data_IF_089617954843
#
_entry.id   IF_089617954843
#
_cell.length_a   1.000
_cell.length_b   1.000
_cell.length_c   1.000
_cell.angle_alpha   90.00
_cell.angle_beta   90.00
_cell.angle_gamma   90.00
#
_symmetry.space_group_name_H-M   'P 1'
#
loop_
_entity.id
_entity.type
_entity.pdbx_description
1 polymer ?
#
# COMPACT_ATOMS: atom_id res chain seq x y z
N UNK A 1 -9.79 13.03 18.61
CA UNK A 1 -9.64 12.05 16.96
C UNK A 1 -11.15 12.35 15.93
N UNK A 2 -11.20 13.23 15.13
CA UNK A 2 -12.81 13.55 14.43
C UNK A 2 -13.34 12.47 13.83
N UNK A 3 -13.58 11.78 13.87
CA UNK A 3 -14.48 10.52 13.74
C UNK A 3 -14.90 10.92 11.84
N UNK A 4 -14.32 10.92 10.91
CA UNK A 4 -14.31 11.54 9.26
C UNK A 4 -15.20 10.17 9.24
N UNK A 5 -16.86 9.96 9.17
CA UNK A 5 -17.56 9.02 8.75
C UNK A 5 -17.57 9.33 7.48
N UNK A 6 -16.68 9.01 6.23
CA UNK A 6 -16.50 8.41 4.79
C UNK A 6 -17.28 7.63 4.56
N UNK A 7 -18.89 8.23 3.46
CA UNK A 7 -19.93 6.92 3.47
C UNK A 7 -19.62 6.51 2.54
N UNK A 8 -19.23 5.01 2.31
CA UNK A 8 -19.26 4.25 1.45
C UNK A 8 -20.44 4.10 0.42
N UNK A 9 -20.27 5.30 -0.50
CA UNK A 9 -21.66 5.25 -1.57
C UNK A 9 -21.30 3.50 -2.01
N UNK A 10 -23.18 2.72 -2.12
CA UNK A 10 -23.66 1.68 -2.18
C UNK A 10 -23.19 1.76 -3.89
N UNK A 11 -22.14 1.04 -3.77
CA UNK A 11 -21.50 0.37 -5.17
C UNK A 11 -21.35 -0.37 -4.51
N UNK A 12 -22.60 -1.99 -5.22
CA UNK A 12 -21.82 -3.53 -4.38
C UNK A 12 -20.51 -3.99 -5.17
N UNK A 13 -20.02 -3.19 -6.21
CA UNK A 13 -18.42 -3.08 -6.25
C UNK A 13 -17.26 -3.32 -5.61
N UNK A 14 -16.57 -4.01 -5.60
CA UNK A 14 -14.88 -3.77 -4.39
C UNK A 14 -14.03 -3.28 -4.92
N UNK A 15 -13.53 -2.24 -3.88
CA UNK A 15 -13.05 -0.68 -4.56
C UNK A 15 -11.40 -1.97 -4.00
N UNK A 16 -10.44 -1.55 -4.88
CA UNK A 16 -9.20 -1.78 -4.66
C UNK A 16 -8.56 -0.65 -5.36
N UNK A 17 -7.35 -0.48 -4.61
CA UNK A 17 -6.52 0.61 -4.39
C UNK A 17 -4.91 0.08 -5.09
N UNK A 18 -4.84 0.53 -5.94
CA UNK A 18 -2.81 0.23 -6.35
C UNK A 18 -2.18 1.49 -5.76
N UNK A 19 -1.38 0.99 -4.84
CA UNK A 19 -0.29 2.28 -4.41
C UNK A 19 0.87 1.33 -3.88
N UNK A 20 1.54 1.28 -5.37
CA UNK A 20 2.91 0.80 -5.11
C UNK A 20 4.02 1.69 -4.97
N UNK A 21 5.24 1.15 -4.91
CA UNK A 21 6.46 2.04 -4.60
C UNK A 21 6.79 2.99 -6.29
N UNK A 22 8.20 3.06 -6.43
CA UNK A 22 8.64 3.72 -7.84
C UNK A 22 9.53 3.26 -8.08
N UNK A 23 10.02 3.27 -9.30
CA UNK A 23 11.30 2.72 -10.19
C UNK A 23 11.27 1.92 -11.33
N UNK A 24 12.25 1.73 -12.18
CA UNK A 24 12.31 1.15 -13.61
C UNK A 24 11.80 0.05 -13.46
N UNK A 25 11.93 -0.91 -12.07
CA UNK A 25 11.36 -2.31 -12.00
C UNK A 25 10.18 -2.28 -11.65
N UNK A 26 9.28 -0.77 -11.00
CA UNK A 26 8.19 -0.58 -10.53
C UNK A 26 6.77 -1.39 -10.75
N UNK A 27 5.62 -1.94 -9.71
CA UNK A 27 4.85 -2.21 -10.86
C UNK A 27 3.97 -1.40 -11.20
N UNK A 28 3.80 0.20 -11.66
CA UNK A 28 3.47 0.96 -12.53
C UNK A 28 4.43 0.59 -13.58
N UNK A 29 5.35 0.81 -13.33
CA UNK A 29 6.33 0.62 -15.08
C UNK A 29 5.85 -0.22 -15.43
N UNK A 30 6.37 -1.73 -14.79
CA UNK A 30 6.24 -3.21 -15.53
C UNK A 30 5.00 -3.28 -16.05
N UNK A 31 4.15 -3.99 -14.93
CA UNK A 31 2.76 -4.41 -14.87
C UNK A 31 1.46 -3.03 -14.91
N UNK A 32 1.24 -2.11 -14.26
CA UNK A 32 0.25 -1.35 -13.82
C UNK A 32 -0.80 -1.49 -14.93
N UNK A 33 -0.62 -1.03 -16.30
CA UNK A 33 -1.56 -1.61 -17.11
C UNK A 33 -1.91 -2.78 -17.23
N UNK A 34 -1.51 -3.69 -17.06
CA UNK A 34 -1.84 -5.11 -16.95
C UNK A 34 -2.77 -5.60 -16.26
N UNK A 35 -2.71 -5.15 -14.71
CA UNK A 35 -3.41 -5.25 -13.70
C UNK A 35 -4.92 -4.11 -13.30
N UNK A 36 -4.64 -3.59 -13.77
CA UNK A 36 -5.42 -2.07 -13.80
C UNK A 36 -6.48 -3.37 -15.44
N UNK A 37 -6.40 -3.73 -16.14
CA UNK A 37 -7.09 -4.12 -17.38
C UNK A 37 -7.37 -5.01 -16.52
N UNK A 38 -6.98 -6.07 -15.65
CA UNK A 38 -7.64 -7.52 -15.14
C UNK A 38 -8.26 -7.51 -14.19
N UNK A 39 -8.27 -6.19 -13.27
CA UNK A 39 -9.04 -5.87 -11.77
C UNK A 39 -10.48 -4.97 -12.47
N UNK A 40 -10.22 -4.31 -13.54
CA UNK A 40 -11.95 -3.60 -14.24
C UNK A 40 -12.63 -4.75 -15.07
N UNK A 41 -11.87 -5.72 -16.03
CA UNK A 41 -12.78 -6.81 -16.39
C UNK A 41 -12.99 -7.58 -15.78
N UNK A 42 -12.80 -7.85 -14.44
CA UNK A 42 -13.26 -9.11 -13.30
C UNK A 42 -14.59 -7.59 -12.84
N UNK A 43 -14.96 -6.47 -12.53
CA UNK A 43 -15.63 -5.95 -11.75
C UNK A 43 -15.55 -5.27 -10.75
N UNK A 44 -14.25 -4.97 -10.77
CA UNK A 44 -13.55 -3.58 -9.44
C UNK A 44 -13.75 -2.35 -9.58
N UNK A 45 -13.95 -1.72 -8.89
CA UNK A 45 -13.42 -0.43 -8.96
C UNK A 45 -11.96 0.14 -8.45
N UNK A 46 -11.27 0.18 -9.42
CA UNK A 46 -9.83 0.68 -9.48
C UNK A 46 -9.06 1.94 -9.30
N UNK A 47 -9.06 2.30 -8.11
CA UNK A 47 -8.18 3.26 -7.70
C UNK A 47 -6.62 3.10 -7.93
N UNK A 48 -6.13 3.95 -9.09
CA UNK A 48 -4.84 4.10 -9.45
C UNK A 48 -4.18 5.14 -8.60
N UNK A 49 -3.37 5.02 -7.24
CA UNK A 49 -2.59 5.76 -6.63
C UNK A 49 -1.40 5.73 -7.17
N UNK A 50 -0.24 6.85 -7.89
CA UNK A 50 0.83 6.38 -8.03
C UNK A 50 1.74 7.41 -7.24
N UNK A 51 3.24 6.84 -6.88
CA UNK A 51 3.98 7.57 -6.08
C UNK A 51 4.20 8.90 -6.61
N UNK A 52 4.42 10.17 -5.96
CA UNK A 52 4.72 11.31 -6.59
C UNK A 52 6.35 11.26 -7.03
N UNK A 53 7.02 10.15 -7.02
CA UNK A 53 8.42 9.96 -7.89
C UNK A 53 7.94 9.11 -9.29
N UNK A 54 6.79 8.60 -9.07
CA UNK A 54 6.14 8.35 -10.35
C UNK A 54 6.04 9.21 -11.49
N UNK A 55 5.10 9.95 -10.93
CA UNK A 55 4.52 10.98 -11.67
C UNK A 55 5.65 11.59 -12.09
N UNK A 56 6.80 11.97 -11.50
CA UNK A 56 7.96 12.71 -11.84
C UNK A 56 8.92 12.17 -12.82
N UNK A 57 9.36 10.93 -12.80
CA UNK A 57 9.81 10.14 -13.42
C UNK A 57 9.29 9.38 -14.92
N UNK A 58 8.08 8.90 -14.17
CA UNK A 58 7.56 7.78 -15.97
C UNK A 58 6.23 8.37 -15.83
N UNK A 59 5.85 9.95 -15.80
CA UNK A 59 4.73 10.03 -16.29
C UNK A 59 4.28 9.43 -17.46
N UNK A 60 4.84 9.34 -18.47
CA UNK A 60 4.02 9.21 -19.63
C UNK A 60 3.66 7.76 -19.52
N UNK A 61 3.96 6.80 -18.41
CA UNK A 61 3.38 5.49 -18.52
C UNK A 61 1.98 5.92 -17.54
N UNK A 62 1.96 6.76 -16.99
CA UNK A 62 1.06 7.54 -16.23
C UNK A 62 -0.03 8.08 -16.91
N UNK A 63 0.45 8.37 -17.45
CA UNK A 63 -0.56 9.26 -19.13
C UNK A 63 -1.02 7.88 -19.81
N UNK A 64 -0.01 6.96 -20.27
CA UNK A 64 -0.73 5.69 -21.13
C UNK A 64 -2.24 5.00 -20.25
N UNK A 65 -1.96 4.92 -19.21
CA UNK A 65 -3.23 4.09 -18.21
C UNK A 65 -4.16 5.11 -18.40
N UNK A 66 -3.67 6.22 -18.02
CA UNK A 66 -4.84 7.11 -17.83
C UNK A 66 -5.88 7.12 -18.94
N UNK A 67 -5.04 7.40 -20.25
CA UNK A 67 -5.48 7.77 -21.65
C UNK A 67 -6.50 6.40 -22.04
N UNK A 68 -5.94 5.55 -20.79
CA UNK A 68 -7.06 3.59 -21.91
C UNK A 68 -7.80 3.48 -20.82
N UNK A 69 -7.56 4.39 -19.91
CA UNK A 69 -9.25 3.72 -18.87
C UNK A 69 -9.93 5.09 -18.51
N UNK A 70 -9.82 6.29 -19.24
CA UNK A 70 -10.39 7.56 -18.34
C UNK A 70 -11.76 7.63 -18.86
N UNK A 71 -12.22 6.64 -19.63
CA UNK A 71 -14.13 6.59 -20.25
C UNK A 71 -14.47 5.35 -19.28
N UNK A 72 -13.45 4.60 -18.83
CA UNK A 72 -14.19 3.35 -17.65
C UNK A 72 -14.61 4.18 -16.09
N UNK A 73 -15.89 4.24 -15.84
CA UNK A 73 -16.86 4.66 -14.75
C UNK A 73 -15.98 4.24 -13.19
N UNK A 74 -15.38 2.48 -13.58
CA UNK A 74 -15.14 2.32 -12.61
C UNK A 74 -13.14 2.64 -11.73
N UNK A 75 -12.97 3.44 -13.35
CA UNK A 75 -11.05 3.45 -12.80
C UNK A 75 -11.06 4.75 -12.43
N UNK A 76 -10.33 5.10 -11.46
CA UNK A 76 -9.92 6.50 -10.99
C UNK A 76 -8.42 6.57 -11.03
N UNK A 77 -7.45 7.72 -11.43
CA UNK A 77 -6.65 8.17 -10.88
C UNK A 77 -6.16 9.02 -10.20
N UNK A 78 -5.65 8.80 -9.33
CA UNK A 78 -5.57 9.69 -7.98
C UNK A 78 -3.92 10.33 -7.65
N UNK A 79 -4.08 11.54 -7.93
CA UNK A 79 -2.29 12.22 -7.98
C UNK A 79 -2.11 13.09 -6.86
N UNK A 80 -2.66 13.09 -6.39
CA UNK A 80 -3.18 14.06 -4.75
C UNK A 80 -3.17 13.49 -3.94
N UNK A 81 -1.62 13.61 -3.23
CA UNK A 81 -1.15 12.66 -2.00
C UNK A 81 -1.54 13.20 -0.88
N UNK A 82 -2.45 14.38 -0.68
CA UNK A 82 -2.84 14.57 0.46
C UNK A 82 -4.41 14.15 1.01
N UNK A 83 -5.05 13.38 -0.51
CA UNK A 83 -6.15 12.65 -0.42
C UNK A 83 -5.35 11.77 0.69
N UNK A 84 -6.46 11.47 1.75
CA UNK A 84 -6.54 10.14 2.14
C UNK A 84 -7.82 9.28 2.15
N UNK A 85 -9.13 9.45 1.60
CA UNK A 85 -9.89 8.99 1.26
C UNK A 85 -9.86 8.10 0.21
N UNK A 86 -9.50 7.56 -0.03
CA UNK A 86 -9.16 6.20 -0.70
C UNK A 86 -8.42 5.12 0.07
N UNK A 87 -7.91 5.16 0.91
CA UNK A 87 -7.19 4.18 2.43
C UNK A 87 -8.49 3.91 2.69
N UNK A 88 -9.55 4.38 3.13
CA UNK A 88 -10.46 4.41 4.28
C UNK A 88 -12.07 3.78 3.20
N UNK A 89 -11.56 4.30 1.90
CA UNK A 89 -12.63 3.68 1.05
C UNK A 89 -12.32 2.35 0.50
N UNK A 90 -10.87 1.91 0.17
CA UNK A 90 -10.84 0.77 -0.46
C UNK A 90 -10.97 -0.58 0.62
N UNK A 91 -11.49 -1.74 -0.24
CA UNK A 91 -11.58 -2.60 0.54
C UNK A 91 -10.31 -3.19 0.99
N UNK A 92 -9.48 -3.06 -0.08
CA UNK A 92 -7.82 -3.59 -0.08
C UNK A 92 -7.00 -3.04 -0.83
N UNK A 93 -5.98 -3.18 -1.01
CA UNK A 93 -4.84 -2.45 -1.39
C UNK A 93 -3.90 -3.58 -2.11
N UNK A 94 -3.11 -3.55 -3.42
CA UNK A 94 -2.63 -4.00 -4.17
C UNK A 94 -1.00 -3.03 -4.48
N UNK A 95 -0.01 -3.60 -3.44
CA UNK A 95 1.37 -2.57 -3.44
C UNK A 95 2.71 -3.84 -4.40
N UNK A 96 3.76 -3.41 -4.22
CA UNK A 96 5.11 -3.89 -4.25
C UNK A 96 5.85 -3.75 -3.06
N UNK A 97 7.00 -3.36 -2.99
CA UNK A 97 7.91 -2.82 -2.17
C UNK A 97 7.59 -1.53 -1.50
N UNK A 98 6.67 -0.90 -1.19
CA UNK A 98 6.15 0.23 -0.87
C UNK A 98 5.85 0.17 0.76
N UNK A 99 6.33 1.15 1.71
CA UNK A 99 6.57 1.37 2.72
C UNK A 99 4.33 1.42 3.26
N UNK A 100 4.15 2.78 2.05
CA UNK A 100 2.73 3.03 2.17
C UNK A 100 1.58 1.60 2.54
N UNK A 101 2.21 0.36 2.34
CA UNK A 101 1.64 -0.63 2.16
C UNK A 101 1.29 -1.47 3.60
N UNK A 102 2.37 -1.22 4.53
CA UNK A 102 2.88 -1.58 5.74
C UNK A 102 1.90 -0.42 6.56
N UNK A 103 2.13 1.08 6.19
CA UNK A 103 1.10 1.77 6.60
C UNK A 103 -0.51 1.78 6.57
N UNK A 104 -0.81 1.45 5.46
CA UNK A 104 -2.20 1.22 5.43
C UNK A 104 -2.64 -0.21 5.90
N UNK A 105 -1.74 -1.36 6.10
CA UNK A 105 -2.25 -2.21 6.85
C UNK A 105 -2.43 -1.90 8.18
N UNK A 106 -1.16 -1.53 8.64
CA UNK A 106 -1.61 -1.16 10.21
C UNK A 106 -2.54 -0.07 10.87
N UNK A 107 -2.82 1.21 9.91
CA UNK A 107 -3.88 1.26 10.43
C UNK A 107 -5.03 1.07 9.93
N UNK A 108 -5.61 0.37 8.75
CA UNK A 108 -7.07 0.45 8.46
C UNK A 108 -6.91 -1.04 8.68
N UNK A 109 -6.01 -1.88 9.09
CA UNK A 109 -6.41 -3.58 9.48
C UNK A 109 -6.94 -4.28 8.56
N UNK A 110 -6.43 -3.53 7.05
CA UNK A 110 -6.67 -4.23 5.99
C UNK A 110 -5.88 -5.46 5.12
N UNK A 111 -6.10 -6.39 4.33
CA UNK A 111 -5.35 -6.98 3.72
C UNK A 111 -4.18 -6.09 2.28
N UNK A 112 -2.94 -6.65 2.49
CA UNK A 112 -2.21 -6.31 0.88
C UNK A 112 -2.33 -7.36 0.13
N UNK A 113 -2.48 -7.27 -1.32
CA UNK A 113 -1.84 -7.85 -2.55
C UNK A 113 -0.32 -7.84 -2.75
N UNK A 114 0.62 -8.38 -2.86
CA UNK A 114 2.09 -7.64 -2.74
C UNK A 114 2.37 -8.34 -4.39
N UNK A 115 2.31 -7.63 -5.01
CA UNK A 115 2.60 -7.86 -6.49
C UNK A 115 4.69 -8.05 -6.24
N UNK A 116 5.01 -9.17 -6.40
CA UNK A 116 6.51 -9.58 -6.76
C UNK A 116 7.51 -9.25 -7.47
N UNK A 117 7.42 -7.74 -7.66
CA UNK A 117 8.77 -7.36 -8.22
C UNK A 117 9.81 -7.73 -7.94
N UNK A 118 10.85 -6.96 -9.09
CA UNK A 118 12.53 -7.55 -8.40
C UNK A 118 12.79 -6.19 -7.09
N UNK A 119 13.27 -6.32 -6.12
CA UNK A 119 13.30 -6.24 -4.65
C UNK A 119 13.94 -4.41 -4.97
N UNK A 120 13.17 -3.56 -4.20
CA UNK A 120 13.80 -2.11 -4.52
C UNK A 120 15.16 -1.84 -3.65
N UNK A 121 15.87 -2.10 -3.96
CA UNK A 121 17.03 -2.13 -3.30
C UNK A 121 17.87 -0.47 -3.65
N UNK A 122 17.76 -0.04 -2.57
CA UNK A 122 18.35 1.80 -2.37
C UNK A 122 19.59 1.90 -2.31
N UNK A 123 19.76 0.53 -1.12
CA UNK A 123 21.42 0.84 -0.59
C UNK A 123 22.42 -0.13 -1.22
N UNK A 124 23.10 -0.56 -2.22
CA UNK A 124 23.89 -1.72 -2.97
C UNK A 124 25.03 -2.20 -2.03
N UNK A 125 24.81 -1.88 -0.68
CA UNK A 125 25.88 -2.19 0.35
C UNK A 125 24.86 -2.88 1.29
N UNK A 126 23.46 -3.41 1.29
CA UNK A 126 22.42 -3.86 1.93
C UNK A 126 23.10 -5.06 2.67
N UNK A 127 23.91 -6.09 2.18
CA UNK A 127 23.97 -7.11 2.27
C UNK A 127 25.16 -7.08 3.33
N UNK A 128 25.91 -6.01 3.79
CA UNK A 128 26.90 -5.85 4.76
C UNK A 128 25.96 -6.05 6.13
N UNK A 129 25.01 -5.92 6.11
CA UNK A 129 24.34 -5.60 7.43
C UNK A 129 23.44 -7.29 7.40
N UNK A 130 24.05 -7.73 8.02
CA UNK A 130 22.81 -9.32 8.38
C UNK A 130 21.48 -9.20 9.33
N UNK A 131 20.70 -8.38 8.42
CA UNK A 131 19.26 -7.92 9.01
C UNK A 131 18.34 -7.63 7.89
N UNK A 132 17.15 -8.81 8.06
CA UNK A 132 16.12 -9.05 6.92
C UNK A 132 15.17 -7.65 7.13
N UNK A 133 15.23 -6.91 6.05
CA UNK A 133 14.46 -5.86 5.63
C UNK A 133 12.95 -6.52 6.00
N UNK A 134 12.45 -4.58 7.37
CA UNK A 134 11.04 -4.94 6.99
C UNK A 134 10.04 -5.17 6.56
N UNK A 135 10.45 -4.68 5.05
CA UNK A 135 9.29 -4.70 4.32
C UNK A 135 9.41 -6.19 3.41
N UNK A 136 10.12 -6.90 3.72
CA UNK A 136 10.55 -8.43 3.29
C UNK A 136 9.86 -8.96 4.42
N UNK A 137 10.16 -9.01 5.80
CA UNK A 137 9.44 -9.88 6.67
C UNK A 137 7.82 -9.93 6.64
N UNK A 138 7.30 -8.39 6.93
CA UNK A 138 6.17 -8.35 7.15
C UNK A 138 4.91 -9.00 6.11
N UNK A 139 5.95 -8.75 4.68
CA UNK A 139 4.97 -9.09 3.30
C UNK A 139 3.89 -9.84 3.34
N UNK A 140 4.41 -11.42 4.01
CA UNK A 140 3.54 -12.22 3.50
C UNK A 140 2.73 -12.45 5.33
N UNK A 141 2.76 -11.83 6.42
CA UNK A 141 2.17 -11.38 7.86
C UNK A 141 1.16 -10.09 7.68
N UNK A 142 0.95 -9.67 6.39
CA UNK A 142 0.20 -8.58 6.63
C UNK A 142 -0.34 -8.84 5.14
N UNK A 143 -0.08 -9.51 4.72
CA UNK A 143 -0.69 -9.88 2.89
C UNK A 143 -0.07 -11.05 2.41
N UNK A 144 -0.90 -11.03 1.17
CA UNK A 144 -0.34 -12.21 0.42
C UNK A 144 0.93 -11.64 -0.93
N UNK A 145 1.80 -12.39 -1.27
CA UNK A 145 2.54 -12.19 -2.20
C UNK A 145 1.80 -13.26 -3.30
N UNK A 146 2.32 -12.15 -5.02
CA UNK A 146 1.70 -12.61 -6.32
C UNK A 146 2.57 -12.31 -7.00
N UNK A 147 2.50 -13.45 -7.50
CA UNK A 147 4.03 -13.91 -8.50
C UNK A 147 3.82 -13.06 -10.20
N UNK A 148 4.73 -12.54 -10.68
CA UNK A 148 4.47 -11.60 -11.84
C UNK A 148 3.52 -12.80 -12.80
N UNK A 149 3.98 -14.14 -13.07
CA UNK A 149 3.21 -15.07 -13.68
C UNK A 149 1.82 -15.41 -13.23
N UNK A 150 1.22 -14.75 -11.66
CA UNK A 150 -0.02 -15.42 -11.63
C UNK A 150 -0.50 -13.93 -11.44
N UNK A 151 -0.84 -13.01 -12.16
CA UNK A 151 -1.67 -11.79 -12.19
C UNK A 151 -2.85 -11.75 -12.72
N UNK A 152 -3.28 -12.60 -13.19
CA UNK A 152 -4.60 -13.03 -13.55
C UNK A 152 -5.45 -13.75 -12.46
N UNK A 153 -4.53 -14.36 -11.01
CA UNK A 153 -5.38 -14.72 -10.32
C UNK A 153 -5.47 -13.75 -9.03
N UNK A 154 -4.88 -12.34 -9.42
CA UNK A 154 -5.27 -11.73 -8.81
C UNK A 154 -6.85 -11.46 -7.68
N UNK A 155 -7.69 -11.12 -8.98
CA UNK A 155 -9.41 -11.06 -8.61
C UNK A 155 -9.96 -12.09 -7.49
N UNK A 156 -9.33 -13.51 -7.88
CA UNK A 156 -9.91 -14.34 -7.31
C UNK A 156 -9.38 -14.35 -5.67
N UNK A 157 -8.40 -13.80 -5.25
CA UNK A 157 -7.05 -14.12 -4.38
C UNK A 157 -7.99 -13.07 -3.83
N UNK A 158 -8.57 -12.22 -4.24
CA UNK A 158 -9.11 -10.77 -3.58
C UNK A 158 -10.38 -11.42 -3.10
N UNK A 159 -11.38 -11.66 -4.10
CA UNK A 159 -12.83 -12.51 -3.27
C UNK A 159 -12.56 -13.55 -2.44
N UNK A 160 -11.95 -14.40 -2.47
CA UNK A 160 -11.52 -15.31 -1.38
C UNK A 160 -11.19 -14.64 -0.23
N UNK A 161 -10.04 -13.80 -0.56
CA UNK A 161 -9.98 -13.11 1.13
C UNK A 161 -11.09 -12.18 1.75
N UNK A 162 -11.39 -11.29 0.81
CA UNK A 162 -12.49 -10.69 1.74
C UNK A 162 -13.59 -11.59 2.20
N UNK A 163 -13.65 -12.75 2.06
CA UNK A 163 -14.82 -13.40 2.75
C UNK A 163 -14.40 -14.14 4.16
N UNK A 164 -12.87 -13.81 4.24
CA UNK A 164 -12.02 -14.76 5.22
C UNK A 164 -11.29 -13.82 6.31
N UNK A 165 -12.11 -12.43 6.32
CA UNK A 165 -11.30 -11.04 6.82
C UNK A 165 -10.79 -11.12 8.64
N UNK A 166 -11.56 -12.10 9.05
CA UNK A 166 -10.87 -12.54 10.73
C UNK A 166 -9.63 -12.51 10.92
N UNK A 167 -9.32 -13.23 9.68
CA UNK A 167 -7.77 -13.99 10.36
C UNK A 167 -6.55 -13.17 10.08
N UNK A 168 -6.78 -12.21 8.55
CA UNK A 168 -5.43 -11.29 8.53
C UNK A 168 -5.86 -10.03 9.43
N UNK A 169 -6.73 -10.01 9.98
CA UNK A 169 -6.80 -8.94 11.14
C UNK A 169 -5.78 -8.58 12.50
N UNK A 170 -5.88 -10.35 12.96
CA UNK A 170 -4.93 -10.47 14.24
C UNK A 170 -3.60 -10.51 13.58
N UNK A 171 -3.51 -10.81 12.45
CA UNK A 171 -2.07 -11.54 12.05
C UNK A 171 -1.31 -10.13 12.01
N UNK A 172 -1.86 -8.86 11.25
CA UNK A 172 -1.64 -7.81 11.64
C UNK A 172 -1.69 -6.65 12.54
N UNK A 173 -2.48 -7.01 13.53
CA UNK A 173 -2.32 -6.18 14.85
C UNK A 173 -1.14 -7.13 15.63
N UNK A 174 -1.01 -8.44 15.64
CA UNK A 174 -0.01 -8.55 16.46
C UNK A 174 1.40 -8.00 15.58
N UNK A 175 1.33 -8.23 14.14
CA UNK A 175 2.90 -7.83 13.59
C UNK A 175 3.13 -5.95 14.30
N UNK A 176 1.93 -5.22 14.27
CA UNK A 176 1.96 -4.01 14.02
C UNK A 176 2.28 -3.38 15.67
N UNK A 177 1.49 -4.40 17.10
CA UNK A 177 2.65 -4.46 18.40
C UNK A 177 3.70 -5.13 18.42
N UNK A 178 4.04 -5.90 17.11
CA UNK A 178 5.83 -5.99 17.58
C UNK A 178 6.90 -4.97 16.73
N UNK A 179 6.30 -4.19 15.59
CA UNK A 179 6.89 -3.20 14.93
C UNK A 179 6.37 -1.70 15.13
N UNK A 180 5.55 -1.36 15.70
CA UNK A 180 5.33 0.01 16.27
C UNK A 180 5.38 0.43 17.34
N UNK A 181 5.73 1.27 17.88
CA UNK A 181 5.59 1.50 19.64
C UNK A 181 5.06 3.13 19.42
N UNK A 182 5.01 3.22 20.52
CA UNK A 182 3.92 4.24 21.23
C UNK A 182 2.55 4.90 20.30
N UNK A 183 1.92 3.71 19.84
CA UNK A 183 0.73 4.08 18.69
C UNK A 183 -0.23 5.01 19.61
N UNK A 184 -0.97 6.31 19.05
CA UNK A 184 -1.93 6.90 19.42
C UNK A 184 -0.97 8.23 20.72
N UNK A 185 0.38 8.15 21.10
CA UNK A 185 0.98 8.94 21.70
C UNK A 185 2.37 9.22 21.24
N UNK A 186 2.88 8.75 20.25
CA UNK A 186 4.23 9.15 19.83
C UNK A 186 5.01 10.45 19.83
N UNK A 187 3.97 11.45 19.37
CA UNK A 187 4.54 12.88 19.50
C UNK A 187 5.02 13.24 20.88
N UNK A 188 4.12 13.23 21.81
CA UNK A 188 4.32 13.14 23.09
C UNK A 188 5.50 12.67 23.99
N UNK A 189 5.81 11.51 23.51
CA UNK A 189 7.19 10.47 24.02
C UNK A 189 8.05 11.06 22.94
N UNK A 190 8.20 11.61 21.83
CA UNK A 190 9.19 12.25 21.42
C UNK A 190 9.51 13.43 21.60
N UNK A 191 8.40 14.83 22.38
CA UNK A 191 8.28 15.38 22.85
C UNK A 191 9.28 15.36 24.58
N UNK A 192 9.21 14.47 25.15
CA UNK A 192 9.27 14.19 26.23
C UNK A 192 11.34 14.12 26.47
N UNK A 193 11.32 12.71 25.40
CA UNK A 193 13.16 12.41 25.17
C UNK A 193 13.75 13.23 24.50
N UNK A 194 13.25 14.21 23.74
CA UNK A 194 13.62 15.56 23.41
C UNK A 194 14.50 16.52 24.15
N UNK A 195 12.91 16.93 25.36
CA UNK A 195 13.28 17.72 26.69
C UNK A 195 14.54 17.44 27.33
N UNK A 196 14.72 15.20 28.04
CA UNK A 196 15.48 14.82 28.47
C UNK A 196 16.88 15.28 27.60
N UNK A 197 16.70 15.01 26.21
CA UNK A 197 18.20 14.85 25.54
C UNK A 197 18.68 16.68 26.03
N UNK A 198 17.97 17.46 25.89
CA UNK A 198 18.58 18.64 25.57
C UNK A 198 18.91 19.47 27.54
N UNK A 199 18.42 18.73 28.27
CA UNK A 199 18.94 18.66 30.06
C UNK A 199 20.08 18.23 30.15
N UNK A 200 20.17 16.81 29.23
CA UNK A 200 21.63 16.04 29.33
C UNK A 200 23.02 16.91 28.98
N UNK A 201 22.43 17.73 27.81
CA UNK A 201 23.40 17.85 27.06
C UNK A 201 23.81 19.71 28.04
N UNK A 202 23.10 20.29 28.80
CA UNK A 202 23.35 21.76 29.09
C UNK A 202 24.00 21.05 30.91
N UNK A 203 24.09 19.98 31.34
CA UNK A 203 24.82 19.25 32.33
C UNK A 203 26.29 18.88 32.28
#
# INVERSE_FOLDING_TARGET
>A
MQNTSVRKNVSNNKVVLIAPSWGHNGLIETKGQEIVHILLDSGFNVILRPHPMTIKKSNKVIQKIEKEFKDNLNFKLETDIRNTESFFLCDCMISDWSGVAIEYAFAFEKPIFYVDTPQKINNPECDQIDLIPLEEKLRSQIGEVISLSELSLIPSKINQFLQSQNKFKEKIQKSRKETVFNVGNSGEQGAKYLLELKKSLES
#
